data_IF_941769912909
#
_entry.id   IF_941769912909
#
_cell.length_a   1.000
_cell.length_b   1.000
_cell.length_c   1.000
_cell.angle_alpha   90.00
_cell.angle_beta   90.00
_cell.angle_gamma   90.00
#
_symmetry.space_group_name_H-M   'P 1'
#
loop_
_entity.id
_entity.type
_entity.pdbx_description
1 polymer ?
#
# COMPACT_ATOMS: atom_id res chain seq x y z
N UNK A 1 -27.81 -19.65 11.16
CA UNK A 1 -27.42 -19.51 9.68
C UNK A 1 -25.86 -20.05 10.13
N UNK A 2 -25.31 -20.49 9.07
CA UNK A 2 -23.61 -20.77 9.24
C UNK A 2 -23.13 -19.95 9.27
N UNK A 3 -21.60 -19.51 9.33
CA UNK A 3 -20.24 -18.85 9.47
C UNK A 3 -20.16 -18.72 7.99
N UNK A 4 -20.39 -19.73 6.79
CA UNK A 4 -19.87 -19.77 5.56
C UNK A 4 -20.78 -18.93 4.94
N UNK A 5 -22.43 -19.20 5.21
CA UNK A 5 -23.66 -18.31 5.03
C UNK A 5 -23.03 -17.11 4.90
N UNK A 6 -22.74 -16.53 6.28
CA UNK A 6 -22.77 -14.95 6.52
C UNK A 6 -21.58 -14.50 5.99
N UNK A 7 -20.34 -15.57 5.72
CA UNK A 7 -18.63 -14.63 4.41
C UNK A 7 -19.30 -14.51 3.47
N UNK A 8 -20.75 -15.20 2.87
CA UNK A 8 -20.74 -15.11 1.37
C UNK A 8 -21.49 -14.01 1.18
N UNK A 9 -22.70 -13.73 2.53
CA UNK A 9 -23.73 -12.46 2.26
C UNK A 9 -22.75 -11.58 2.36
N UNK A 10 -21.99 -11.27 3.24
CA UNK A 10 -20.70 -10.32 3.66
C UNK A 10 -20.24 -9.81 2.54
N UNK A 11 -19.84 -10.88 1.90
CA UNK A 11 -18.85 -10.83 0.30
C UNK A 11 -19.69 -9.82 -0.40
N UNK A 12 -20.73 -10.26 -0.54
CA UNK A 12 -21.76 -9.90 -1.91
C UNK A 12 -22.21 -8.52 -1.30
N UNK A 13 -21.98 -7.94 -0.08
CA UNK A 13 -22.40 -7.06 0.65
C UNK A 13 -21.26 -5.66 0.32
N UNK A 14 -20.33 -6.44 0.33
CA UNK A 14 -19.16 -5.90 0.32
C UNK A 14 -18.44 -5.13 -1.29
N UNK A 15 -18.96 -6.00 -1.97
CA UNK A 15 -19.46 -5.98 -3.96
C UNK A 15 -19.98 -4.90 -3.69
N UNK A 16 -21.45 -4.37 -3.75
CA UNK A 16 -22.47 -3.48 -3.66
C UNK A 16 -21.96 -2.47 -3.21
N UNK A 17 -21.59 -2.15 -1.97
CA UNK A 17 -20.68 -1.08 -1.95
C UNK A 17 -19.35 -0.94 -2.36
N UNK A 18 -18.65 -1.52 -3.48
CA UNK A 18 -17.86 -0.72 -4.30
C UNK A 18 -16.48 -1.40 -3.85
N UNK A 19 -16.31 -2.42 -2.16
CA UNK A 19 -14.94 -2.64 -2.76
C UNK A 19 -14.07 -3.09 -3.47
N UNK A 20 -12.62 -2.55 -2.98
CA UNK A 20 -12.07 -3.89 -4.03
C UNK A 20 -11.47 -4.81 -3.74
N UNK A 21 -11.25 -6.06 -5.05
CA UNK A 21 -11.03 -7.37 -4.80
C UNK A 21 -10.22 -7.19 -3.76
N UNK A 22 -9.14 -6.79 -3.88
CA UNK A 22 -8.51 -7.48 -2.45
C UNK A 22 -8.72 -6.83 -1.28
N UNK A 23 -9.79 -6.18 -1.16
CA UNK A 23 -10.10 -5.95 0.24
C UNK A 23 -11.04 -6.99 0.58
N UNK A 24 -11.95 -7.26 -0.21
CA UNK A 24 -12.59 -8.57 -0.14
C UNK A 24 -12.13 -9.65 -0.06
N UNK A 25 -10.95 -10.06 -0.18
CA UNK A 25 -10.47 -10.95 -0.01
C UNK A 25 -9.32 -11.16 0.94
N UNK A 26 -9.29 -10.13 1.52
CA UNK A 26 -8.95 -9.84 2.75
C UNK A 26 -9.47 -10.27 4.11
N UNK A 27 -10.75 -9.56 3.95
CA UNK A 27 -11.66 -10.31 4.62
C UNK A 27 -12.12 -11.28 4.95
N UNK A 28 -11.97 -12.09 3.48
CA UNK A 28 -12.41 -13.45 3.23
C UNK A 28 -11.88 -14.60 4.58
N UNK A 29 -10.37 -13.95 3.66
CA UNK A 29 -9.15 -14.67 4.19
C UNK A 29 -9.29 -15.05 5.95
N UNK A 30 -9.72 -13.65 6.74
CA UNK A 30 -9.87 -13.57 7.93
C UNK A 30 -10.93 -14.59 8.55
N UNK A 31 -12.05 -14.02 7.84
CA UNK A 31 -12.76 -14.67 8.01
C UNK A 31 -13.05 -16.47 7.89
N UNK A 32 -12.39 -16.73 7.07
CA UNK A 32 -11.98 -18.63 7.04
C UNK A 32 -10.96 -19.13 7.90
N UNK A 33 -10.17 -18.17 8.13
CA UNK A 33 -8.81 -18.42 9.66
C UNK A 33 -9.76 -18.68 10.60
N UNK A 34 -10.85 -17.68 11.01
CA UNK A 34 -12.22 -18.22 12.32
C UNK A 34 -12.43 -19.45 11.75
N UNK A 35 -12.95 -19.73 10.90
CA UNK A 35 -13.90 -20.70 10.52
C UNK A 35 -13.13 -21.97 10.48
N UNK A 36 -11.68 -22.07 9.83
CA UNK A 36 -10.61 -23.35 10.44
C UNK A 36 -10.68 -23.48 12.01
N UNK A 37 -10.26 -22.18 12.66
CA UNK A 37 -9.72 -21.98 14.58
C UNK A 37 -11.19 -23.16 14.99
N UNK A 38 -12.18 -22.62 14.65
CA UNK A 38 -13.93 -23.09 15.02
C UNK A 38 -13.52 -24.64 14.84
N UNK A 39 -13.81 -24.80 14.03
CA UNK A 39 -13.56 -26.33 13.31
C UNK A 39 -12.76 -27.47 13.95
N UNK A 40 -11.34 -27.11 14.11
CA UNK A 40 -10.79 -27.48 15.01
C UNK A 40 -10.72 -27.70 16.31
N UNK A 41 -11.02 -26.74 16.92
CA UNK A 41 -11.53 -26.40 18.56
C UNK A 41 -12.89 -26.72 18.27
N UNK A 42 -13.34 -27.78 17.69
CA UNK A 42 -14.69 -28.68 17.39
C UNK A 42 -15.66 -27.47 18.55
N UNK A 43 -15.88 -26.07 18.23
CA UNK A 43 -16.88 -25.11 18.50
C UNK A 43 -17.92 -24.57 17.06
N UNK A 44 -18.81 -24.87 17.92
CA UNK A 44 -19.65 -24.71 16.59
C UNK A 44 -19.74 -23.21 15.72
N UNK A 45 -19.98 -23.41 14.51
CA UNK A 45 -20.09 -22.25 13.38
C UNK A 45 -21.26 -22.00 12.94
N UNK A 46 -22.11 -22.10 14.56
CA UNK A 46 -23.79 -21.58 14.32
C UNK A 46 -23.72 -20.39 14.74
N UNK A 47 -23.94 -19.20 14.12
CA UNK A 47 -24.17 -17.54 14.24
C UNK A 47 -24.48 -17.86 15.95
N UNK A 48 -25.55 -18.12 15.98
CA UNK A 48 -26.35 -18.10 17.20
C UNK A 48 -25.54 -18.22 18.45
N UNK A 49 -24.68 -19.08 18.42
CA UNK A 49 -23.68 -19.68 19.40
C UNK A 49 -22.19 -19.37 19.41
N UNK A 50 -22.06 -18.35 18.68
CA UNK A 50 -20.86 -17.42 18.73
C UNK A 50 -20.56 -15.92 19.34
N UNK A 51 -20.02 -16.46 20.51
CA UNK A 51 -20.20 -15.46 21.18
C UNK A 51 -18.35 -14.38 21.45
N UNK A 52 -19.00 -13.29 21.90
CA UNK A 52 -17.23 -12.47 22.06
C UNK A 52 -16.43 -13.40 23.17
N UNK A 53 -16.75 -14.30 23.86
CA UNK A 53 -15.65 -15.15 24.53
C UNK A 53 -14.74 -15.99 23.08
N UNK A 54 -16.00 -16.69 22.54
CA UNK A 54 -14.98 -17.51 21.40
C UNK A 54 -14.11 -16.43 20.17
N UNK A 55 -14.64 -15.85 19.78
CA UNK A 55 -13.40 -14.66 19.26
C UNK A 55 -12.90 -14.38 20.00
N UNK A 56 -12.94 -13.67 21.69
CA UNK A 56 -11.14 -13.61 22.09
C UNK A 56 -10.19 -14.62 22.44
N UNK A 57 -11.03 -15.74 22.79
CA UNK A 57 -10.14 -17.06 22.18
C UNK A 57 -9.21 -17.19 20.55
N UNK A 58 -10.43 -16.85 19.42
CA UNK A 58 -9.58 -17.22 18.37
C UNK A 58 -8.38 -16.38 18.45
N UNK A 59 -8.92 -14.69 18.98
CA UNK A 59 -8.15 -13.93 18.44
C UNK A 59 -6.18 -13.80 19.57
N UNK A 60 -6.87 -14.63 20.66
CA UNK A 60 -5.55 -15.04 21.48
C UNK A 60 -4.73 -16.38 20.80
N UNK A 61 -5.51 -17.21 19.90
CA UNK A 61 -4.69 -18.33 19.49
C UNK A 61 -3.51 -18.32 18.51
N UNK A 62 -2.86 -18.90 18.33
CA UNK A 62 -1.50 -19.24 17.77
C UNK A 62 -2.26 -18.97 16.05
N UNK A 63 -2.79 -19.06 15.78
CA UNK A 63 -3.34 -19.33 14.38
C UNK A 63 -3.88 -17.73 14.26
N UNK A 64 -4.41 -16.75 14.61
CA UNK A 64 -4.73 -15.84 15.03
C UNK A 64 -3.34 -14.50 14.87
N UNK A 65 -2.26 -15.09 15.84
CA UNK A 65 -1.13 -14.20 16.19
C UNK A 65 0.77 -14.40 15.37
N UNK A 66 0.48 -15.63 15.23
CA UNK A 66 1.53 -16.44 14.12
C UNK A 66 1.48 -16.91 12.73
N UNK A 67 2.33 -16.73 12.04
CA UNK A 67 2.27 -17.49 10.55
C UNK A 67 2.40 -18.45 10.78
N UNK A 68 2.32 -19.03 9.06
CA UNK A 68 2.45 -20.73 9.16
C UNK A 68 3.79 -21.31 9.87
N UNK A 69 5.09 -20.29 9.70
CA UNK A 69 6.57 -20.55 10.12
C UNK A 69 6.31 -20.71 11.90
N UNK A 70 5.28 -20.17 12.30
CA UNK A 70 5.33 -20.04 13.64
C UNK A 70 5.68 -18.91 14.14
N UNK A 71 6.63 -17.92 13.25
CA UNK A 71 6.63 -16.60 13.84
C UNK A 71 5.77 -15.54 14.15
N UNK A 72 5.73 -14.80 15.12
CA UNK A 72 4.57 -14.16 15.69
C UNK A 72 4.62 -12.62 14.19
N UNK A 73 3.19 -12.67 14.09
CA UNK A 73 2.41 -11.59 13.55
C UNK A 73 2.77 -10.05 13.83
N UNK A 74 3.11 -9.07 12.98
CA UNK A 74 2.86 -7.88 13.79
C UNK A 74 1.54 -7.49 14.16
N UNK A 75 1.79 -6.50 15.00
CA UNK A 75 0.77 -5.68 15.66
C UNK A 75 -0.58 -4.92 14.55
N UNK A 76 0.26 -4.50 13.30
CA UNK A 76 -0.76 -4.18 12.30
C UNK A 76 -0.91 -5.37 11.70
N UNK A 77 -0.41 -6.37 11.49
CA UNK A 77 -1.58 -7.30 10.73
C UNK A 77 -2.65 -8.01 11.88
N UNK A 78 -2.31 -7.92 13.07
CA UNK A 78 -3.57 -8.50 13.76
C UNK A 78 -4.56 -7.65 14.02
N UNK A 79 -4.23 -6.30 14.16
CA UNK A 79 -4.84 -5.29 14.29
C UNK A 79 -5.76 -5.37 13.03
N UNK A 80 -5.32 -5.63 11.70
CA UNK A 80 -6.34 -5.86 10.32
C UNK A 80 -6.92 -6.94 10.36
N UNK A 81 -6.98 -8.24 11.47
CA UNK A 81 -7.88 -9.17 11.68
C UNK A 81 -8.49 -8.53 12.75
N UNK A 82 -8.40 -8.26 13.23
CA UNK A 82 -9.94 -7.29 14.38
C UNK A 82 -10.59 -6.65 13.79
N UNK A 83 -10.12 -5.57 13.16
CA UNK A 83 -10.64 -4.81 12.01
C UNK A 83 -11.74 -5.44 11.13
N UNK A 84 -11.39 -6.81 10.84
CA UNK A 84 -12.12 -7.54 9.66
C UNK A 84 -12.87 -8.07 10.28
N UNK A 85 -12.85 -8.55 11.23
CA UNK A 85 -14.15 -9.52 12.27
C UNK A 85 -14.76 -8.46 12.86
N UNK A 86 -14.40 -7.38 13.73
CA UNK A 86 -15.44 -6.22 14.19
C UNK A 86 -16.54 -5.68 12.57
N UNK A 87 -15.88 -5.70 11.25
CA UNK A 87 -16.48 -5.34 10.62
C UNK A 87 -17.77 -6.25 9.99
N UNK A 88 -17.41 -7.76 9.82
CA UNK A 88 -17.80 -8.71 9.67
C UNK A 88 -19.08 -8.83 10.21
N UNK A 89 -19.03 -9.11 11.58
CA UNK A 89 -20.19 -9.65 12.49
C UNK A 89 -21.30 -7.84 13.13
N UNK A 90 -20.27 -6.18 12.60
CA UNK A 90 -21.01 -5.46 12.86
C UNK A 90 -22.21 -5.52 11.26
N UNK A 91 -21.49 -6.04 10.28
CA UNK A 91 -22.63 -5.78 9.20
C UNK A 91 -23.56 -7.05 9.70
N UNK A 92 -23.52 -8.48 10.28
CA UNK A 92 -24.44 -9.23 10.64
C UNK A 92 -25.24 -8.98 11.65
N UNK A 93 -24.75 -7.80 12.43
CA UNK A 93 -25.53 -7.24 13.43
C UNK A 93 -26.40 -6.07 12.94
N UNK A 94 -26.26 -5.37 11.95
CA UNK A 94 -26.61 -4.03 11.53
C UNK A 94 -27.67 -5.51 10.21
N UNK A 95 -27.53 -5.92 9.85
CA UNK A 95 -28.44 -7.02 9.03
C UNK A 95 -29.63 -7.65 9.53
N UNK A 96 -29.65 -7.52 10.93
CA UNK A 96 -30.47 -8.35 11.92
C UNK A 96 -30.26 -10.21 11.80
N UNK A 97 -28.95 -10.20 11.22
CA UNK A 97 -28.49 -12.04 11.10
C UNK A 97 -27.80 -12.31 12.59
N UNK A 98 -27.49 -11.42 13.38
CA UNK A 98 -27.35 -11.74 14.72
C UNK A 98 -28.18 -10.81 15.51
N UNK A 99 -28.19 -10.76 17.13
CA UNK A 99 -28.72 -9.90 18.06
C UNK A 99 -27.80 -9.25 18.06
N UNK A 100 -26.55 -9.51 18.44
CA UNK A 100 -25.47 -8.28 18.50
C UNK A 100 -24.00 -8.46 18.09
N UNK A 101 -23.03 -7.73 18.02
CA UNK A 101 -21.79 -7.89 16.92
C UNK A 101 -21.12 -7.92 18.37
N UNK A 102 -20.41 -9.29 18.75
CA UNK A 102 -19.69 -10.47 19.13
C UNK A 102 -18.28 -9.43 19.25
N UNK A 103 -17.76 -9.17 18.50
CA UNK A 103 -16.54 -8.39 18.24
C UNK A 103 -16.37 -7.02 18.36
N UNK A 104 -17.71 -6.25 19.11
CA UNK A 104 -17.69 -4.62 19.59
C UNK A 104 -16.64 -4.89 20.76
N UNK A 105 -16.12 -5.63 21.30
CA UNK A 105 -15.24 -5.09 22.44
C UNK A 105 -13.72 -5.59 22.30
N UNK A 106 -12.92 -6.45 21.21
CA UNK A 106 -12.13 -6.76 20.61
C UNK A 106 -11.33 -5.07 20.09
N UNK A 107 -10.40 -5.18 21.03
CA UNK A 107 -9.57 -3.56 20.97
C UNK A 107 -8.47 -4.08 20.13
N UNK A 108 -8.24 -2.71 19.58
CA UNK A 108 -7.06 -2.64 18.56
C UNK A 108 -5.72 -2.86 19.32
N UNK A 109 -4.79 -3.07 19.23
CA UNK A 109 -3.26 -3.46 19.93
C UNK A 109 -2.72 -1.88 19.66
N UNK A 110 -2.22 -1.25 20.68
CA UNK A 110 -1.72 0.06 20.22
C UNK A 110 -0.19 -0.75 19.60
N UNK A 111 0.00 -0.08 18.66
CA UNK A 111 1.27 0.47 17.39
C UNK A 111 1.20 1.67 17.10
N UNK A 112 2.71 1.42 17.07
CA UNK A 112 3.44 3.32 16.84
C UNK A 112 3.60 2.57 15.31
N UNK A 113 3.53 3.63 14.40
CA UNK A 113 3.72 3.18 12.55
C UNK A 113 5.27 3.32 12.63
N UNK A 114 5.79 2.17 11.90
CA UNK A 114 7.16 2.34 12.15
C UNK A 114 7.81 3.62 11.53
N UNK A 115 8.55 4.08 11.65
CA UNK A 115 9.60 5.27 10.79
C UNK A 115 9.39 5.27 8.87
N UNK A 116 9.01 6.08 8.17
CA UNK A 116 8.84 6.12 7.20
C UNK A 116 10.45 5.37 6.38
N UNK A 117 10.69 4.39 5.73
CA UNK A 117 11.85 3.98 5.10
C UNK A 117 11.86 4.55 3.80
N UNK A 118 12.21 5.70 4.15
CA UNK A 118 12.72 6.98 2.54
C UNK A 118 13.89 6.10 1.48
N UNK A 119 14.25 6.39 0.64
CA UNK A 119 15.56 5.79 0.28
C UNK A 119 16.51 6.94 0.47
N UNK A 120 17.37 6.72 1.06
CA UNK A 120 18.22 7.96 0.94
C UNK A 120 19.34 8.48 -0.28
N UNK A 121 19.81 10.05 -0.08
CA UNK A 121 19.93 10.33 -1.44
C UNK A 121 21.75 9.37 -2.11
N UNK A 122 22.81 8.91 -1.11
CA UNK A 122 23.55 7.91 -1.59
C UNK A 122 22.90 6.18 -2.67
N UNK A 123 22.07 5.79 -1.91
CA UNK A 123 21.32 4.60 -1.99
C UNK A 123 20.25 5.18 -3.33
N UNK A 124 20.08 6.26 -3.41
CA UNK A 124 18.98 6.96 -4.51
C UNK A 124 20.12 7.00 -5.94
N UNK A 125 21.13 7.47 -5.82
CA UNK A 125 22.42 7.56 -6.81
C UNK A 125 22.74 6.02 -7.13
N UNK A 126 23.04 5.30 -6.37
CA UNK A 126 23.63 3.98 -6.78
C UNK A 126 22.48 3.34 -7.16
N UNK A 127 21.25 3.44 -6.96
CA UNK A 127 20.37 2.74 -7.66
C UNK A 127 19.66 2.86 -9.09
N UNK A 128 19.86 4.50 -9.12
CA UNK A 128 19.93 5.05 -10.61
C UNK A 128 21.07 4.64 -11.04
N UNK A 129 21.86 5.32 -11.22
CA UNK A 129 23.78 4.44 -11.36
C UNK A 129 23.86 3.14 -11.80
N UNK A 130 22.72 1.96 -11.29
CA UNK A 130 23.00 0.82 -11.46
C UNK A 130 21.84 0.89 -12.91
N UNK A 131 21.02 1.33 -12.68
CA UNK A 131 19.66 0.79 -13.85
C UNK A 131 19.88 1.88 -15.51
N UNK A 132 20.96 2.84 -15.07
CA UNK A 132 21.54 3.32 -16.10
C UNK A 132 22.48 2.59 -16.94
N UNK A 133 23.28 2.17 -15.65
CA UNK A 133 24.65 1.21 -16.91
C UNK A 133 23.33 0.12 -17.09
N UNK A 134 22.67 -0.50 -16.41
CA UNK A 134 21.82 -1.62 -17.33
C UNK A 134 21.11 -1.85 -18.84
N UNK A 135 21.68 -2.84 -19.50
CA UNK A 135 20.95 -2.19 -21.36
C UNK A 135 19.80 -3.25 -20.91
N UNK A 136 19.14 -2.54 -22.03
CA UNK A 136 17.89 -3.11 -22.70
C UNK A 136 16.62 -2.43 -21.89
N UNK A 137 15.69 -2.71 -22.79
CA UNK A 137 14.17 -1.92 -22.11
C UNK A 137 13.68 -2.11 -21.08
N UNK A 138 13.99 -3.26 -20.59
CA UNK A 138 13.26 -3.28 -18.47
C UNK A 138 14.56 -2.33 -17.99
N UNK A 139 15.38 -2.13 -17.95
CA UNK A 139 15.88 -1.16 -17.12
C UNK A 139 15.31 0.06 -17.54
N UNK A 140 15.35 0.30 -18.44
CA UNK A 140 14.87 1.86 -19.04
C UNK A 140 13.47 2.25 -18.84
N UNK A 141 12.72 1.05 -18.44
CA UNK A 141 11.70 0.77 -17.98
C UNK A 141 11.71 1.42 -16.59
N UNK A 142 12.35 0.49 -15.38
CA UNK A 142 12.37 0.37 -14.20
C UNK A 142 12.73 1.45 -13.92
N UNK A 143 13.85 2.19 -14.63
CA UNK A 143 14.23 3.70 -14.04
C UNK A 143 13.45 4.92 -14.52
N UNK A 144 12.45 4.56 -15.12
CA UNK A 144 11.57 5.67 -15.46
C UNK A 144 10.28 5.39 -14.82
N UNK A 145 9.95 4.33 -14.00
CA UNK A 145 9.07 4.30 -13.22
C UNK A 145 9.86 4.50 -11.83
N UNK A 146 10.79 4.13 -11.30
CA UNK A 146 11.27 4.48 -10.15
C UNK A 146 11.74 6.15 -9.91
N UNK A 147 11.87 6.91 -10.78
CA UNK A 147 11.78 8.32 -11.40
C UNK A 147 10.68 8.80 -11.39
N UNK A 148 9.41 8.20 -11.64
CA UNK A 148 8.29 8.58 -11.44
C UNK A 148 7.65 9.12 -10.45
N UNK A 149 7.64 8.05 -9.10
CA UNK A 149 7.82 7.31 -7.65
C UNK A 149 8.82 8.80 -7.11
N UNK A 150 9.88 9.05 -7.68
CA UNK A 150 11.19 9.37 -7.01
C UNK A 150 10.93 11.00 -6.51
N UNK A 151 10.10 11.64 -8.20
CA UNK A 151 10.15 12.94 -8.22
C UNK A 151 9.06 13.84 -8.80
N UNK A 152 7.56 12.80 -8.79
CA UNK A 152 5.85 12.68 -8.64
C UNK A 152 5.45 12.24 -7.49
N UNK A 153 6.08 11.83 -6.70
CA UNK A 153 5.50 11.31 -5.90
C UNK A 153 4.70 9.87 -5.57
N UNK A 154 4.32 9.33 -6.64
CA UNK A 154 2.97 8.51 -7.01
C UNK A 154 3.31 7.31 -6.56
N UNK A 155 2.08 6.57 -6.14
CA UNK A 155 2.16 5.29 -5.28
C UNK A 155 2.87 4.19 -7.08
N UNK A 156 2.89 3.09 -6.38
CA UNK A 156 3.10 2.11 -7.42
C UNK A 156 1.99 1.69 -8.21
N UNK A 157 1.10 1.29 -8.00
CA UNK A 157 -0.24 0.86 -8.40
C UNK A 157 -0.84 2.48 -9.50
N UNK A 158 -0.62 3.28 -9.25
CA UNK A 158 -0.91 4.61 -9.91
C UNK A 158 -0.02 4.48 -10.85
N UNK A 159 1.33 4.59 -10.75
CA UNK A 159 2.68 4.71 -11.65
C UNK A 159 2.06 3.76 -12.64
N UNK A 160 1.52 2.56 -12.61
CA UNK A 160 1.65 1.31 -13.29
C UNK A 160 0.38 1.28 -14.03
N UNK A 161 -0.95 2.02 -13.10
CA UNK A 161 -1.73 2.98 -13.92
C UNK A 161 -1.65 3.52 -15.07
N UNK A 162 -1.07 4.27 -15.40
CA UNK A 162 -0.40 5.34 -16.67
C UNK A 162 -0.66 4.26 -17.99
N UNK A 163 -1.17 4.85 -18.86
CA UNK A 163 -1.11 4.88 -20.19
C UNK A 163 -0.16 5.82 -20.94
N UNK A 164 0.45 5.50 -21.83
CA UNK A 164 1.09 6.76 -22.98
C UNK A 164 0.07 7.86 -22.89
N UNK A 165 -0.83 8.21 -23.32
CA UNK A 165 -2.10 9.75 -23.44
C UNK A 165 -1.93 10.36 -22.55
N UNK A 166 -1.95 9.11 -20.90
CA UNK A 166 -2.03 9.95 -19.46
C UNK A 166 -1.00 11.04 -19.46
N UNK A 167 -0.03 11.06 -20.35
CA UNK A 167 1.09 12.00 -20.00
C UNK A 167 1.11 12.88 -21.04
N UNK A 168 0.58 14.47 -20.49
CA UNK A 168 1.05 15.38 -21.40
C UNK A 168 2.03 15.90 -20.78
N UNK A 169 3.44 16.05 -21.72
CA UNK A 169 4.65 16.63 -21.81
C UNK A 169 5.16 17.76 -21.88
N UNK A 170 3.75 18.12 -22.61
CA UNK A 170 3.83 19.93 -23.27
C UNK A 170 3.67 20.33 -22.14
N UNK A 171 2.51 20.22 -21.13
CA UNK A 171 2.19 21.00 -19.68
C UNK A 171 2.97 20.85 -19.06
N UNK A 172 3.57 19.39 -18.79
CA UNK A 172 4.76 18.81 -18.25
C UNK A 172 3.84 18.31 -16.90
N UNK A 173 2.55 17.48 -17.22
CA UNK A 173 1.61 17.16 -16.45
C UNK A 173 1.34 14.94 -16.33
N UNK A 174 0.93 14.54 -15.64
CA UNK A 174 0.36 13.52 -15.52
C UNK A 174 -0.69 13.39 -15.44
N UNK A 175 -1.87 12.28 -15.60
CA UNK A 175 -3.32 13.01 -15.40
C UNK A 175 -3.65 10.98 -15.18
N UNK A 176 -3.31 11.02 -13.40
CA UNK A 176 -4.04 9.70 -12.91
C UNK A 176 -5.35 9.53 -12.86
N UNK A 177 -5.33 8.31 -13.36
CA UNK A 177 -7.43 7.89 -13.12
C UNK A 177 -7.60 7.43 -11.62
N UNK A 178 -8.45 7.52 -11.14
CA UNK A 178 -8.83 7.02 -9.81
C UNK A 178 -9.77 6.18 -10.01
N UNK A 179 -9.22 4.84 -9.30
CA UNK A 179 -9.86 3.90 -9.25
C UNK A 179 -11.35 3.47 -8.97
N UNK A 180 -12.00 4.84 -8.07
CA UNK A 180 -13.12 4.62 -7.16
C UNK A 180 -14.09 5.90 -7.50
N UNK A 181 -13.73 7.08 -7.74
CA UNK A 181 -14.95 8.26 -8.21
C UNK A 181 -14.25 9.20 -9.32
N UNK A 182 -13.87 8.49 -10.31
CA UNK A 182 -14.19 9.33 -11.80
C UNK A 182 -13.40 11.04 -11.83
N UNK A 183 -12.45 11.13 -11.18
CA UNK A 183 -12.08 12.22 -11.16
C UNK A 183 -10.16 12.28 -11.16
N UNK A 184 -9.92 12.40 -12.47
CA UNK A 184 -8.32 12.14 -12.96
C UNK A 184 -7.82 13.34 -11.97
N UNK A 185 -6.74 12.64 -11.33
CA UNK A 185 -5.63 14.03 -10.49
C UNK A 185 -4.68 14.13 -11.29
N UNK A 186 -4.40 15.31 -11.47
CA UNK A 186 -3.12 15.95 -12.52
C UNK A 186 -2.08 15.89 -11.28
N UNK A 187 -1.21 15.63 -12.01
CA UNK A 187 0.42 15.45 -11.24
C UNK A 187 1.42 16.11 -12.06
N UNK A 188 2.20 17.06 -11.28
CA UNK A 188 3.21 17.99 -11.84
C UNK A 188 4.23 17.21 -12.09
N UNK A 189 4.83 17.12 -13.41
CA UNK A 189 6.26 16.88 -13.67
C UNK A 189 7.13 17.67 -13.29
N UNK A 190 8.22 17.29 -12.69
CA UNK A 190 9.48 17.92 -13.28
C UNK A 190 10.04 18.30 -14.28
N UNK A 191 11.10 19.10 -15.00
CA UNK A 191 11.34 19.49 -15.92
C UNK A 191 12.78 17.96 -16.86
N UNK A 192 13.24 17.79 -15.82
CA UNK A 192 14.35 16.16 -15.58
C UNK A 192 13.91 15.18 -15.89
N UNK A 193 11.98 15.12 -15.18
CA UNK A 193 11.23 14.04 -15.22
C UNK A 193 10.60 14.32 -16.58
N UNK A 194 10.23 15.71 -16.81
CA UNK A 194 9.65 15.49 -18.55
C UNK A 194 10.72 14.59 -19.86
N UNK A 195 12.02 15.23 -20.02
CA UNK A 195 12.85 15.09 -20.29
C UNK A 195 13.54 13.41 -20.60
N UNK A 196 13.35 12.81 -18.90
CA UNK A 196 13.47 10.97 -18.94
C UNK A 196 12.48 10.49 -19.55
N UNK A 197 11.49 10.77 -19.21
CA UNK A 197 10.13 10.65 -20.09
C UNK A 197 9.44 10.38 -21.23
N UNK A 198 10.09 11.56 -21.98
CA UNK A 198 9.73 11.77 -23.35
C UNK A 198 10.99 11.06 -24.04
N UNK A 199 12.36 10.73 -23.37
CA UNK A 199 12.96 9.80 -24.16
C UNK A 199 12.74 8.17 -24.06
N UNK A 200 12.10 7.78 -22.99
CA UNK A 200 11.46 6.73 -22.59
C UNK A 200 10.25 6.56 -23.57
N UNK A 201 9.51 7.38 -23.89
CA UNK A 201 8.21 7.26 -24.05
C UNK A 201 8.52 6.69 -26.05
N UNK A 202 9.55 8.10 -26.13
CA UNK A 202 10.22 7.91 -27.90
C UNK A 202 8.64 7.78 -28.47
N UNK A 203 8.30 7.30 -29.63
CA UNK A 203 7.81 7.12 -30.90
C UNK A 203 6.46 6.52 -30.33
N UNK A 204 6.23 5.97 -29.28
CA UNK A 204 4.94 5.67 -28.68
C UNK A 204 3.85 6.35 -28.45
N UNK A 205 2.67 6.14 -29.29
CA UNK A 205 1.51 7.41 -29.15
C UNK A 205 0.31 6.94 -28.06
N UNK A 206 0.23 5.10 -27.64
CA UNK A 206 -0.68 4.27 -26.73
C UNK A 206 -0.20 3.02 -26.03
N UNK A 207 -1.19 2.52 -25.77
CA UNK A 207 -0.54 1.22 -24.71
C UNK A 207 -0.05 1.64 -23.42
N UNK A 208 0.09 0.48 -22.69
CA UNK A 208 0.53 0.71 -20.79
C UNK A 208 1.93 1.66 -20.84
N UNK A 209 2.02 2.45 -20.11
CA UNK A 209 3.31 3.26 -20.05
C UNK A 209 4.29 2.04 -20.05
N UNK A 210 4.07 1.73 -19.10
CA UNK A 210 4.79 0.46 -17.82
C UNK A 210 4.15 -0.88 -18.68
N UNK A 211 4.75 -1.03 -20.02
CA UNK A 211 4.80 -2.59 -20.19
C UNK A 211 5.90 -3.46 -20.16
N UNK A 212 5.42 -4.85 -20.27
CA UNK A 212 6.18 -5.67 -20.12
C UNK A 212 7.16 -6.07 -21.92
N UNK A 213 7.60 -7.11 -21.94
CA UNK A 213 7.71 -7.85 -23.87
C UNK A 213 7.15 -8.01 -24.66
N UNK A 214 5.81 -8.10 -24.02
CA UNK A 214 4.49 -8.60 -24.37
C UNK A 214 3.64 -7.52 -24.86
N UNK A 215 4.42 -6.46 -24.72
CA UNK A 215 3.56 -4.95 -24.32
C UNK A 215 1.89 -5.19 -23.31
N UNK A 216 1.94 -5.68 -23.00
CA UNK A 216 1.11 -5.77 -21.96
C UNK A 216 0.86 -5.20 -20.53
N UNK A 217 0.58 -4.44 -19.65
CA UNK A 217 0.75 -3.55 -18.52
C UNK A 217 1.53 -4.79 -17.61
N UNK A 218 2.73 -4.40 -16.97
CA UNK A 218 3.17 -5.50 -16.33
C UNK A 218 2.72 -5.42 -14.72
N UNK A 219 2.45 -5.88 -13.83
CA UNK A 219 1.81 -6.55 -12.59
C UNK A 219 2.70 -5.49 -11.59
N UNK A 220 1.98 -5.32 -10.17
CA UNK A 220 2.75 -4.58 -9.35
C UNK A 220 3.35 -5.42 -8.33
N UNK A 221 3.29 -6.63 -8.61
CA UNK A 221 4.03 -8.21 -7.97
C UNK A 221 5.50 -7.83 -9.19
N UNK A 222 5.34 -8.23 -10.19
CA UNK A 222 6.45 -8.06 -11.20
C UNK A 222 7.41 -6.62 -11.26
N UNK A 223 6.57 -5.37 -10.57
CA UNK A 223 7.31 -3.93 -10.45
C UNK A 223 8.19 -4.62 -8.93
N UNK A 224 7.50 -4.43 -8.71
CA UNK A 224 8.02 -4.75 -6.72
C UNK A 224 9.20 -6.32 -6.65
N UNK A 225 9.31 -7.01 -7.84
CA UNK A 225 10.33 -7.83 -7.53
C UNK A 225 11.64 -7.38 -8.43
N UNK A 226 11.44 -7.09 -9.53
CA UNK A 226 12.18 -5.93 -10.00
C UNK A 226 12.96 -4.94 -9.32
N UNK A 227 12.11 -4.17 -8.72
CA UNK A 227 12.59 -3.26 -7.62
C UNK A 227 14.04 -4.25 -7.02
N UNK A 228 13.33 -4.89 -6.45
CA UNK A 228 13.86 -5.61 -5.13
C UNK A 228 15.21 -6.15 -5.58
N UNK A 229 15.14 -6.62 -6.77
CA UNK A 229 16.77 -7.14 -7.57
C UNK A 229 17.43 -5.82 -7.62
N UNK A 230 17.04 -4.67 -8.52
CA UNK A 230 18.02 -3.68 -8.13
C UNK A 230 18.61 -3.05 -7.03
N UNK A 231 17.68 -2.92 -6.32
CA UNK A 231 18.16 -2.55 -5.03
C UNK A 231 19.28 -3.49 -4.57
N UNK A 232 19.20 -4.86 -4.82
CA UNK A 232 20.45 -5.77 -4.24
C UNK A 232 21.48 -5.28 -4.98
N UNK A 233 21.43 -5.39 -6.50
CA UNK A 233 22.48 -5.09 -7.47
C UNK A 233 23.07 -3.76 -7.29
N UNK A 234 22.31 -2.60 -7.20
CA UNK A 234 22.66 -1.86 -6.26
C UNK A 234 24.16 -1.71 -5.38
N UNK A 235 23.88 -2.64 -4.94
CA UNK A 235 24.45 -2.99 -2.99
C UNK A 235 23.68 -2.07 -2.13
N UNK A 236 22.73 -2.25 -2.36
CA UNK A 236 22.43 -1.57 -1.17
C UNK A 236 21.66 -2.60 -0.14
N UNK A 237 22.45 -3.20 1.38
CA UNK A 237 21.75 -3.61 1.98
C UNK A 237 20.56 -3.34 2.43
N UNK A 238 20.30 -2.46 3.13
CA UNK A 238 18.35 -2.45 3.24
C UNK A 238 17.51 -3.03 2.65
N UNK A 239 16.33 -3.79 3.32
CA UNK A 239 15.57 -3.83 2.86
C UNK A 239 14.35 -2.91 2.35
N UNK A 240 14.25 -2.55 1.15
CA UNK A 240 13.16 -1.57 0.83
C UNK A 240 12.41 -1.87 -0.14
N UNK A 241 11.38 -1.34 -0.45
CA UNK A 241 10.23 -1.77 -1.27
C UNK A 241 9.92 -0.31 -2.21
N UNK A 242 9.26 -0.24 -3.18
CA UNK A 242 9.07 1.27 -4.15
C UNK A 242 8.34 2.23 -3.14
N UNK A 243 7.67 1.69 -2.11
CA UNK A 243 7.16 2.90 -1.60
C UNK A 243 8.43 4.04 -0.71
N UNK A 244 9.50 3.15 -0.98
CA UNK A 244 10.53 4.01 -0.33
C UNK A 244 10.99 4.98 -1.30
N UNK A 245 10.97 4.64 -2.56
CA UNK A 245 11.18 6.22 -3.45
C UNK A 245 9.92 7.23 -3.08
N UNK A 246 8.86 6.97 -2.44
CA UNK A 246 7.47 8.13 -2.57
C UNK A 246 7.88 8.67 -1.29
N UNK A 247 8.41 7.70 0.13
CA UNK A 247 8.79 8.56 0.88
C UNK A 247 10.02 9.23 1.11
N UNK A 248 11.02 9.06 0.10
CA UNK A 248 12.26 9.91 -0.26
C UNK A 248 11.44 11.20 -1.01
N UNK A 249 10.92 11.38 -1.71
CA UNK A 249 9.52 12.47 -2.15
C UNK A 249 9.22 13.07 -1.59
N UNK A 250 8.32 12.52 -0.10
CA UNK A 250 7.79 13.33 0.93
C UNK A 250 8.62 13.76 1.72
N UNK A 251 9.25 13.66 1.86
CA UNK A 251 10.71 13.62 2.84
C UNK A 251 11.65 14.94 2.18
N UNK A 252 12.11 14.72 0.79
CA UNK A 252 12.58 15.96 0.44
C UNK A 252 11.48 17.20 0.59
N UNK A 253 10.49 16.81 -0.09
CA UNK A 253 9.64 17.90 -0.51
C UNK A 253 8.89 18.43 1.19
N UNK A 254 9.02 17.60 2.19
CA UNK A 254 9.27 18.64 3.25
C UNK A 254 10.33 19.33 4.30
N UNK A 255 11.45 19.07 4.14
CA UNK A 255 12.72 19.70 4.09
C UNK A 255 12.86 20.80 3.14
N UNK A 256 12.61 20.62 2.05
CA UNK A 256 12.55 21.73 1.20
C UNK A 256 12.00 23.00 1.49
N UNK A 257 10.21 22.79 2.06
CA UNK A 257 9.21 23.57 2.11
C UNK A 257 8.78 23.99 3.59
N UNK A 258 9.44 22.95 3.88
CA UNK A 258 8.54 23.06 5.89
C UNK A 258 7.15 23.11 6.34
N UNK A 259 6.05 22.80 4.79
CA UNK A 259 4.79 22.52 4.84
C UNK A 259 4.48 21.40 4.51
N UNK A 260 4.19 21.09 5.87
CA UNK A 260 3.33 19.66 5.34
C UNK A 260 1.64 19.47 4.96
N UNK A 261 0.96 20.65 4.99
CA UNK A 261 0.14 20.70 3.90
C UNK A 261 0.41 20.79 2.55
N UNK A 262 1.36 21.46 1.93
CA UNK A 262 1.81 21.33 0.42
C UNK A 262 2.29 19.63 0.38
N UNK A 263 2.89 19.13 1.19
CA UNK A 263 3.05 17.61 1.36
C UNK A 263 2.43 16.55 1.34
N UNK A 264 1.40 16.94 1.88
CA UNK A 264 -0.26 16.40 2.28
C UNK A 264 -1.15 16.33 0.63
N UNK A 265 -0.75 17.43 -0.35
CA UNK A 265 -1.31 17.53 -1.40
C UNK A 265 -0.85 17.15 -2.62
N UNK A 266 0.52 17.63 -2.74
CA UNK A 266 1.31 16.85 -3.60
C UNK A 266 1.38 15.44 -3.36
N UNK A 267 1.09 14.44 -2.46
CA UNK A 267 1.28 12.74 -1.84
C UNK A 267 -0.07 13.01 -2.14
N UNK A 268 -1.37 13.21 -2.32
CA UNK A 268 -2.54 13.34 -2.43
C UNK A 268 -3.26 12.02 -0.93
N UNK A 269 -2.97 12.36 -0.12
CA UNK A 269 -3.33 11.64 1.09
C UNK A 269 -4.87 12.28 1.18
N UNK A 270 -5.83 11.55 1.23
CA UNK A 270 -7.01 11.81 1.66
C UNK A 270 -6.86 12.14 3.69
N UNK A 271 -6.17 11.46 4.18
CA UNK A 271 -6.22 12.07 5.84
C UNK A 271 -4.62 12.74 6.15
N UNK A 272 -4.75 13.58 7.03
CA UNK A 272 -3.66 14.17 7.96
C UNK A 272 -2.72 13.10 8.70
N UNK A 273 -3.27 12.08 9.08
CA UNK A 273 -2.41 11.22 9.91
C UNK A 273 -1.45 10.35 9.23
N UNK A 274 -1.60 10.28 7.35
CA UNK A 274 -0.89 9.64 6.51
C UNK A 274 0.58 10.75 6.18
N UNK A 275 0.14 11.58 6.69
CA UNK A 275 1.63 12.87 6.18
C UNK A 275 2.60 12.96 7.66
N UNK A 276 1.54 12.78 8.58
CA UNK A 276 2.13 13.39 9.94
C UNK A 276 3.22 12.07 10.72
N UNK A 277 3.61 11.18 9.85
CA UNK A 277 4.59 10.20 10.01
C UNK A 277 5.62 11.09 9.25
N UNK A 278 5.47 12.13 8.44
CA UNK A 278 6.87 12.81 7.74
C UNK A 278 6.77 14.12 9.00
N UNK A 279 6.45 14.25 9.62
CA UNK A 279 6.38 15.54 11.03
C UNK A 279 7.62 14.97 11.67
N UNK A 280 7.26 13.54 12.10
CA UNK A 280 8.39 13.05 13.10
C UNK A 280 9.24 12.76 12.82
N UNK A 281 10.03 12.19 11.45
CA UNK A 281 10.97 12.73 10.71
C UNK A 281 11.74 13.98 10.94
N UNK A 282 10.92 14.84 10.89
CA UNK A 282 11.53 16.40 10.51
C UNK A 282 11.82 17.33 12.18
N UNK A 283 11.36 16.23 12.96
CA UNK A 283 11.67 16.65 14.84
C UNK A 283 12.73 15.72 15.00
N UNK A 284 12.87 14.68 14.50
CA UNK A 284 14.62 13.90 14.51
C UNK A 284 15.74 14.99 14.02
N UNK A 285 15.07 15.61 12.93
CA UNK A 285 16.58 16.80 12.09
C UNK A 285 16.61 18.24 13.01
N UNK A 286 15.24 18.15 13.61
CA UNK A 286 15.66 19.57 14.58
C UNK A 286 16.24 19.00 15.90
N UNK A 287 16.06 17.96 16.37
CA UNK A 287 16.94 17.58 17.56
C UNK A 287 18.74 17.66 17.36
N UNK A 288 18.38 16.98 16.31
CA UNK A 288 19.93 16.74 15.23
C UNK A 288 20.80 18.10 15.57
N UNK A 289 19.73 18.94 14.72
CA UNK A 289 20.14 20.46 14.72
C UNK A 289 20.61 21.58 16.14
N UNK A 290 19.78 20.98 17.17
CA UNK A 290 20.01 21.52 18.26
C UNK A 290 21.07 20.96 19.37
N UNK A 291 21.53 19.71 18.96
CA UNK A 291 22.73 19.10 19.31
C UNK A 291 23.95 19.36 18.30
N UNK A 292 24.33 19.85 17.46
CA UNK A 292 25.26 20.49 16.78
C UNK A 292 25.70 22.03 17.12
N UNK A 293 25.14 22.46 18.25
CA UNK A 293 25.29 23.99 18.42
C UNK A 293 26.52 24.00 19.47
#
# INVERSE_FOLDING_TARGET
>A
MELQDAIAAFDAQLAADGRSPHTRAQYARHAAALGRWLARTERSTDLAQLGHRALAAFVASPEARCRPDGVAKKATSTNALRTSLRTLFGYLADAGLMPANPARLLKRARCSPPPPRALREDEERKLLDHLAAEPGDAARRDEALILLMLRAGLRIGAALGLDVPDLDLAQAEAHVRKDKNDRAETVLLTPELVEHLRGFVGARRAGALFAGSDGERISIRHAQRRFAQAVLAAGIERKLSPHACRHAFATRLLAKTGNLQLVRRAMRHRSISSTAIYAAVAEEDVREALRAR
#
